data_IF_226018615453
#
_entry.id   IF_226018615453
#
_cell.length_a   1.000
_cell.length_b   1.000
_cell.length_c   1.000
_cell.angle_alpha   90.00
_cell.angle_beta   90.00
_cell.angle_gamma   90.00
#
_symmetry.space_group_name_H-M   'P 1'
#
loop_
_entity.id
_entity.type
_entity.pdbx_description
1 polymer ?
#
# COMPACT_ATOMS: atom_id res chain seq x y z
N UNK A 1 25.87 12.18 5.07
CA UNK A 1 24.94 11.55 4.87
C UNK A 1 23.46 11.28 5.18
N UNK A 2 23.12 12.45 5.68
CA UNK A 2 21.92 12.89 5.51
C UNK A 2 20.94 12.92 4.60
N UNK A 3 21.76 13.71 3.55
CA UNK A 3 21.77 14.04 1.88
C UNK A 3 21.01 12.56 0.97
N UNK A 4 21.44 11.34 1.00
CA UNK A 4 21.39 9.91 0.94
C UNK A 4 20.04 9.63 1.19
N UNK A 5 19.45 9.68 2.12
CA UNK A 5 18.14 9.74 2.64
C UNK A 5 16.91 11.14 2.66
N UNK A 6 17.28 11.83 2.32
CA UNK A 6 16.68 13.14 1.88
C UNK A 6 16.40 13.21 0.20
N UNK A 7 17.27 12.25 -0.33
CA UNK A 7 17.86 12.17 -1.91
C UNK A 7 16.49 11.14 -2.07
N UNK A 8 16.48 9.78 -1.40
CA UNK A 8 15.38 8.66 -1.85
C UNK A 8 13.90 9.60 -1.39
N UNK A 9 13.83 10.18 -0.18
CA UNK A 9 12.47 10.75 -0.07
C UNK A 9 11.94 11.51 -1.13
N UNK A 10 12.73 12.96 -1.46
CA UNK A 10 12.77 13.35 -2.61
C UNK A 10 12.13 12.69 -4.06
N UNK A 11 12.79 11.61 -4.11
CA UNK A 11 12.60 10.71 -5.16
C UNK A 11 10.82 9.78 -5.46
N UNK A 12 10.75 9.81 -3.96
CA UNK A 12 9.38 8.79 -4.04
C UNK A 12 8.44 10.15 -4.13
N UNK A 13 8.22 11.29 -3.59
CA UNK A 13 7.55 12.33 -3.55
C UNK A 13 7.30 13.14 -4.82
N UNK A 14 8.64 13.20 -5.80
CA UNK A 14 8.49 13.24 -7.20
C UNK A 14 7.79 12.74 -8.18
N UNK A 15 7.95 10.82 -7.83
CA UNK A 15 7.26 10.08 -8.76
C UNK A 15 6.16 9.82 -8.13
N UNK A 16 4.96 9.97 -7.16
CA UNK A 16 4.28 10.36 -6.29
C UNK A 16 3.39 11.42 -6.89
N UNK A 17 3.95 12.67 -7.66
CA UNK A 17 3.19 13.89 -8.01
C UNK A 17 3.09 13.54 -9.53
N UNK A 18 3.98 12.73 -9.91
CA UNK A 18 4.28 12.57 -11.39
C UNK A 18 2.98 11.43 -11.72
N UNK A 19 3.29 10.75 -11.49
CA UNK A 19 2.05 9.55 -11.18
C UNK A 19 0.33 10.47 -11.00
N UNK A 20 0.49 11.29 -10.02
CA UNK A 20 -1.09 11.70 -10.11
C UNK A 20 -0.78 12.55 -10.97
N UNK A 21 -0.67 13.56 -11.75
CA UNK A 21 -0.28 14.14 -13.18
C UNK A 21 -0.75 13.08 -14.36
N UNK A 22 -0.29 12.05 -14.08
CA UNK A 22 -0.64 11.01 -15.29
C UNK A 22 -2.04 10.98 -14.82
N UNK A 23 -2.17 10.46 -13.69
CA UNK A 23 -3.84 9.98 -13.52
C UNK A 23 -4.85 11.16 -14.26
N UNK A 24 -4.42 12.47 -13.31
CA UNK A 24 -5.18 13.43 -13.74
C UNK A 24 -5.57 13.41 -15.07
N UNK A 25 -4.42 13.55 -16.19
CA UNK A 25 -4.41 13.54 -17.83
C UNK A 25 -5.44 12.66 -18.37
N UNK A 26 -4.94 11.38 -17.39
CA UNK A 26 -6.13 10.29 -18.42
C UNK A 26 -7.31 10.62 -18.07
N UNK A 27 -7.66 10.74 -16.88
CA UNK A 27 -8.96 11.29 -16.68
C UNK A 27 -9.37 12.48 -17.29
N UNK A 28 -8.98 13.72 -17.37
CA UNK A 28 -9.33 14.75 -18.19
C UNK A 28 -9.36 14.43 -19.55
N UNK A 29 -8.46 13.70 -20.49
CA UNK A 29 -8.67 13.24 -21.75
C UNK A 29 -10.12 12.07 -21.67
N UNK A 30 -10.59 11.50 -20.97
CA UNK A 30 -11.55 10.56 -20.81
C UNK A 30 -12.88 11.02 -20.76
N UNK A 31 -12.99 11.76 -19.57
CA UNK A 31 -14.27 12.74 -19.31
C UNK A 31 -14.34 14.03 -20.95
N UNK A 32 -13.32 14.54 -21.01
CA UNK A 32 -13.54 16.29 -21.75
C UNK A 32 -13.68 15.87 -23.21
N UNK A 33 -12.47 14.48 -23.42
CA UNK A 33 -12.57 14.62 -25.14
C UNK A 33 -13.34 13.24 -25.70
N UNK A 34 -13.24 12.36 -25.18
CA UNK A 34 -14.20 11.12 -24.94
C UNK A 34 -15.19 11.17 -24.73
N UNK A 35 -15.92 12.22 -23.96
CA UNK A 35 -17.38 12.12 -23.44
C UNK A 35 -18.03 10.44 -22.73
N UNK A 36 -17.08 9.46 -22.35
CA UNK A 36 -17.51 8.74 -21.57
C UNK A 36 -17.49 8.43 -19.79
N UNK A 37 -18.63 7.78 -19.96
CA UNK A 37 -18.89 7.53 -18.15
C UNK A 37 -17.57 7.24 -17.81
N UNK A 38 -17.53 7.02 -16.43
CA UNK A 38 -16.45 7.00 -15.49
C UNK A 38 -16.52 5.38 -15.40
N UNK A 39 -15.09 5.36 -15.70
CA UNK A 39 -14.92 3.58 -15.79
C UNK A 39 -14.62 2.98 -14.41
N UNK A 40 -14.83 2.00 -13.80
CA UNK A 40 -13.88 1.11 -12.68
C UNK A 40 -12.71 1.18 -12.10
N UNK A 41 -11.91 1.01 -13.63
CA UNK A 41 -10.79 1.31 -13.71
C UNK A 41 -9.92 2.27 -13.09
N UNK A 42 -10.60 3.68 -13.19
CA UNK A 42 -10.26 4.50 -13.00
C UNK A 42 -10.67 4.95 -11.11
N UNK A 43 -12.04 4.63 -10.82
CA UNK A 43 -11.63 4.67 -9.43
C UNK A 43 -10.85 3.79 -8.80
N UNK A 44 -10.27 2.58 -9.27
CA UNK A 44 -8.70 1.73 -8.55
C UNK A 44 -8.05 2.58 -8.81
N UNK A 45 -7.58 3.19 -10.06
CA UNK A 45 -6.52 4.02 -9.93
C UNK A 45 -6.13 5.12 -9.17
N UNK A 46 -7.53 5.92 -9.02
CA UNK A 46 -7.48 6.95 -7.69
C UNK A 46 -7.11 6.40 -6.49
N UNK A 47 -7.65 5.48 -6.20
CA UNK A 47 -7.63 4.50 -4.64
C UNK A 47 -5.96 3.91 -4.77
N UNK A 48 -5.86 3.26 -5.60
CA UNK A 48 -3.87 2.90 -5.51
C UNK A 48 -3.76 4.59 -4.71
N UNK A 49 -3.69 5.60 -5.21
CA UNK A 49 -3.14 6.94 -5.29
C UNK A 49 -3.45 7.18 -3.85
N UNK A 50 -4.52 7.08 -3.53
CA UNK A 50 -4.83 7.92 -2.28
C UNK A 50 -3.65 6.57 -1.41
N UNK A 51 -3.79 5.24 -1.41
CA UNK A 51 -2.66 4.22 -0.38
C UNK A 51 -1.61 4.52 -0.56
N UNK A 52 -0.64 4.97 -1.65
CA UNK A 52 0.33 5.28 -2.10
C UNK A 52 0.80 6.03 -1.33
N UNK A 53 -0.13 7.52 -1.34
CA UNK A 53 -0.07 8.72 -0.69
C UNK A 53 0.11 8.55 0.85
N UNK A 54 -1.16 7.40 1.55
CA UNK A 54 -0.84 7.25 2.64
C UNK A 54 0.30 6.44 2.91
N UNK A 55 0.94 5.70 2.36
CA UNK A 55 2.17 4.67 2.41
C UNK A 55 3.31 5.79 2.69
N UNK A 56 3.60 6.89 1.53
CA UNK A 56 4.31 7.74 2.21
C UNK A 56 4.27 8.97 3.32
N UNK A 57 3.50 9.12 3.51
CA UNK A 57 3.14 10.03 4.38
C UNK A 57 4.14 9.15 5.92
N UNK A 58 3.29 7.71 6.05
CA UNK A 58 3.90 7.05 7.12
C UNK A 58 5.42 6.85 7.33
N UNK A 59 6.25 6.87 5.84
CA UNK A 59 7.90 7.10 6.12
C UNK A 59 8.49 7.99 6.53
N UNK A 60 7.75 9.51 6.38
CA UNK A 60 8.22 10.66 7.26
C UNK A 60 8.30 10.39 8.82
N UNK A 61 6.76 9.56 9.44
CA UNK A 61 6.85 9.29 10.47
C UNK A 61 7.50 8.52 10.58
N UNK A 62 8.33 7.73 10.70
CA UNK A 62 9.18 6.80 10.85
C UNK A 62 10.59 7.29 10.53
N UNK A 63 10.64 8.06 10.09
CA UNK A 63 11.87 9.47 9.42
C UNK A 63 11.96 10.18 10.75
N UNK A 64 11.24 10.88 11.40
CA UNK A 64 10.75 11.28 12.37
C UNK A 64 11.24 10.70 13.56
N UNK A 65 10.65 9.27 14.03
CA UNK A 65 11.04 8.21 15.17
C UNK A 65 12.04 7.93 15.50
N UNK A 66 13.32 8.27 14.38
CA UNK A 66 14.54 8.21 14.42
C UNK A 66 14.88 6.65 14.47
N UNK A 67 14.09 6.09 14.04
CA UNK A 67 14.14 4.23 13.37
C UNK A 67 14.96 4.09 12.49
N UNK A 68 15.25 5.21 11.54
CA UNK A 68 16.01 4.85 10.34
C UNK A 68 17.15 5.61 10.58
N UNK A 69 18.22 5.52 11.56
CA UNK A 69 19.53 6.24 11.89
C UNK A 69 20.35 4.71 11.24
N UNK A 70 21.34 5.15 10.54
CA UNK A 70 22.43 3.72 10.38
C UNK A 70 23.34 3.05 11.56
N UNK A 71 22.65 1.97 11.74
CA UNK A 71 23.11 1.31 12.79
C UNK A 71 21.95 0.50 13.62
N UNK A 72 20.68 0.95 13.02
CA UNK A 72 19.29 0.22 13.86
C UNK A 72 18.85 -0.50 12.85
N UNK A 73 19.22 -2.17 12.69
CA UNK A 73 18.24 -2.60 12.01
C UNK A 73 16.73 -2.97 11.89
N UNK A 74 16.17 -3.44 11.25
CA UNK A 74 14.12 -3.68 10.53
C UNK A 74 14.17 -4.50 12.05
N UNK A 75 14.81 -5.45 13.02
CA UNK A 75 14.88 -5.70 14.31
C UNK A 75 14.72 -4.78 15.64
N UNK A 76 15.11 -3.81 15.72
CA UNK A 76 15.70 -2.61 16.42
C UNK A 76 16.48 -2.76 17.22
N UNK A 77 18.04 -4.04 16.39
CA UNK A 77 18.97 -4.34 16.93
C UNK A 77 19.59 -2.94 16.96
N UNK A 78 20.52 -2.51 18.20
CA UNK A 78 20.86 -0.79 18.19
C UNK A 78 20.11 -0.17 18.41
N UNK A 79 18.86 0.27 18.70
CA UNK A 79 17.87 0.72 19.37
C UNK A 79 17.82 1.30 20.60
N UNK A 80 18.65 2.42 21.04
CA UNK A 80 18.42 2.96 22.33
C UNK A 80 17.41 3.60 23.20
N UNK A 81 15.86 2.79 22.46
CA UNK A 81 15.00 3.42 23.12
C UNK A 81 14.45 2.70 24.12
N UNK A 82 13.13 3.39 25.09
CA UNK A 82 12.54 2.73 26.16
C UNK A 82 11.92 1.48 25.41
N UNK A 83 11.92 0.15 25.88
CA UNK A 83 11.30 -0.87 25.74
C UNK A 83 9.61 -0.45 25.00
N UNK A 84 9.02 0.70 25.61
CA UNK A 84 7.74 0.82 25.35
C UNK A 84 7.72 1.95 23.62
N UNK A 85 8.39 2.42 23.69
CA UNK A 85 9.17 2.99 22.07
C UNK A 85 9.09 2.28 21.08
N UNK A 86 10.24 1.27 21.05
CA UNK A 86 10.07 0.06 20.23
C UNK A 86 8.31 -0.79 19.98
N UNK A 87 7.72 -0.78 20.72
CA UNK A 87 6.15 -1.46 20.86
C UNK A 87 5.65 -0.97 20.08
N UNK A 88 5.62 0.74 20.15
CA UNK A 88 5.23 1.76 19.48
C UNK A 88 5.23 1.89 17.72
N UNK A 89 6.65 1.85 17.61
CA UNK A 89 7.19 1.43 16.38
C UNK A 89 7.22 0.44 15.65
N UNK A 90 6.97 -0.48 16.11
CA UNK A 90 6.48 -2.25 15.57
C UNK A 90 5.11 -2.22 15.07
N UNK A 91 4.18 -1.84 16.13
CA UNK A 91 3.10 -1.59 16.08
C UNK A 91 2.29 -0.55 14.66
N UNK A 92 2.99 0.42 14.65
CA UNK A 92 3.23 1.49 13.57
C UNK A 92 3.83 0.88 11.97
N UNK A 93 4.86 -0.13 12.21
CA UNK A 93 5.25 -0.65 11.14
C UNK A 93 5.00 -1.44 10.17
N UNK A 94 3.92 -2.16 11.09
CA UNK A 94 2.65 -3.61 10.63
C UNK A 94 1.49 -2.66 10.21
N UNK A 95 0.98 -1.45 10.83
CA UNK A 95 0.11 -0.27 10.18
C UNK A 95 0.29 -0.01 8.71
N UNK A 96 1.51 0.15 9.29
CA UNK A 96 2.12 0.58 7.57
C UNK A 96 2.02 -0.09 6.42
N UNK A 97 2.43 -1.31 6.33
CA UNK A 97 2.37 -2.45 5.82
C UNK A 97 0.98 -2.71 4.48
N UNK A 98 -0.36 -2.74 5.51
CA UNK A 98 -1.63 -2.50 4.86
C UNK A 98 -1.41 -1.47 3.34
N UNK A 99 -1.43 0.18 3.70
CA UNK A 99 -1.42 0.90 2.85
C UNK A 99 -0.22 0.28 1.35
N UNK A 100 0.72 -0.24 1.72
CA UNK A 100 1.56 -0.76 0.83
C UNK A 100 0.68 -1.82 -0.07
N UNK A 101 0.57 -2.75 0.84
CA UNK A 101 -0.34 -3.86 -0.03
C UNK A 101 -1.09 -3.54 -1.17
N UNK A 102 -2.04 -2.96 -0.24
CA UNK A 102 -3.29 -2.30 -0.79
C UNK A 102 -3.21 -1.40 -2.19
N UNK A 103 -1.57 -0.51 -2.54
CA UNK A 103 -1.29 0.18 -3.25
C UNK A 103 -1.23 -0.79 -4.59
N UNK A 104 -0.45 -2.54 -4.17
CA UNK A 104 -0.19 -3.48 -5.54
C UNK A 104 -1.29 -3.85 -5.98
N UNK A 105 -1.87 -4.22 -5.37
CA UNK A 105 -3.38 -5.11 -5.09
C UNK A 105 -4.49 -4.19 -6.29
N UNK A 106 -4.44 -2.86 -5.92
CA UNK A 106 -5.20 -1.96 -6.64
C UNK A 106 -4.81 -1.88 -7.85
N UNK A 107 -3.70 -1.62 -8.01
CA UNK A 107 -2.73 -1.81 -9.46
C UNK A 107 -3.19 -2.68 -10.30
N UNK A 108 -2.65 -4.05 -9.42
CA UNK A 108 -3.65 -4.96 -10.58
C UNK A 108 -4.96 -4.78 -10.65
N UNK A 109 -6.09 -4.36 -10.24
CA UNK A 109 -7.15 -4.52 -10.09
C UNK A 109 -7.53 -3.40 -11.44
N UNK A 110 -7.03 -2.15 -11.24
CA UNK A 110 -7.15 -1.10 -12.08
C UNK A 110 -6.39 -1.91 -13.70
N UNK A 111 -5.85 -2.74 -13.62
CA UNK A 111 -5.00 -3.67 -14.85
C UNK A 111 -6.17 -4.35 -15.42
N UNK A 112 -6.85 -4.96 -14.32
CA UNK A 112 -7.76 -6.03 -14.94
C UNK A 112 -9.05 -5.75 -15.38
N UNK A 113 -9.31 -4.62 -14.86
CA UNK A 113 -10.53 -3.75 -15.29
C UNK A 113 -10.29 -2.55 -16.57
N UNK A 114 -9.09 -2.27 -16.65
CA UNK A 114 -9.16 -1.74 -18.54
C UNK A 114 -9.26 -3.31 -19.08
N UNK A 115 -8.49 -4.30 -18.94
CA UNK A 115 -8.77 -5.84 -19.71
C UNK A 115 -9.80 -5.71 -20.09
N UNK A 116 -11.12 -5.71 -18.87
CA UNK A 116 -12.10 -6.14 -19.04
C UNK A 116 -13.43 -5.12 -19.98
N UNK A 117 -12.54 -4.22 -20.61
CA UNK A 117 -13.26 -3.54 -21.20
C UNK A 117 -12.78 -3.52 -22.43
N UNK A 118 -11.64 -4.06 -22.77
CA UNK A 118 -10.64 -3.99 -23.80
C UNK A 118 -11.39 -5.39 -24.55
N UNK A 119 -11.73 -6.19 -23.59
CA UNK A 119 -12.36 -7.25 -24.07
C UNK A 119 -13.61 -7.66 -24.71
N UNK A 120 -14.45 -7.68 -25.10
CA UNK A 120 -15.79 -7.81 -26.11
C UNK A 120 -16.10 -9.02 -25.26
N UNK A 121 -17.55 -9.04 -24.72
CA UNK A 121 -18.41 -10.47 -24.16
C UNK A 121 -17.99 -11.32 -25.03
N UNK A 122 -18.27 -11.29 -26.08
CA UNK A 122 -18.08 -12.15 -27.66
C UNK A 122 -17.30 -13.11 -27.30
N UNK A 123 -16.10 -12.90 -26.58
CA UNK A 123 -14.71 -13.73 -26.38
C UNK A 123 -14.48 -14.63 -25.26
N UNK A 124 -15.50 -15.35 -25.16
CA UNK A 124 -16.37 -16.28 -23.75
C UNK A 124 -14.66 -16.95 -23.44
N UNK A 125 -13.53 -17.45 -23.95
CA UNK A 125 -12.85 -18.62 -23.60
C UNK A 125 -11.93 -17.22 -22.85
N UNK A 126 -11.51 -16.02 -23.53
CA UNK A 126 -10.80 -15.15 -22.82
C UNK A 126 -11.13 -14.93 -21.74
N UNK A 127 -12.84 -14.31 -21.62
CA UNK A 127 -13.42 -13.62 -20.26
C UNK A 127 -13.49 -14.47 -19.03
N UNK A 128 -13.59 -16.30 -19.86
CA UNK A 128 -13.33 -17.04 -18.63
C UNK A 128 -11.92 -16.71 -17.74
N UNK A 129 -10.75 -16.66 -18.26
CA UNK A 129 -9.93 -16.90 -18.01
C UNK A 129 -9.20 -15.48 -17.32
N UNK A 130 -10.07 -14.65 -17.54
CA UNK A 130 -10.06 -13.20 -17.03
C UNK A 130 -10.80 -13.41 -15.75
N UNK A 131 -11.86 -14.00 -15.69
CA UNK A 131 -12.34 -13.71 -14.15
C UNK A 131 -12.07 -14.78 -13.61
N UNK A 132 -10.78 -15.61 -14.06
CA UNK A 132 -10.08 -16.69 -12.91
C UNK A 132 -9.25 -15.93 -12.20
N UNK A 133 -8.38 -14.76 -13.12
CA UNK A 133 -7.43 -13.90 -12.43
C UNK A 133 -8.30 -12.94 -11.77
N UNK A 134 -9.33 -12.68 -11.90
CA UNK A 134 -9.93 -11.55 -10.85
C UNK A 134 -10.33 -11.53 -9.23
N UNK A 135 -10.63 -14.04 -9.55
CA UNK A 135 -10.89 -14.27 -8.52
C UNK A 135 -9.66 -14.79 -7.34
N UNK A 136 -8.71 -15.21 -8.70
CA UNK A 136 -7.36 -15.34 -8.02
C UNK A 136 -6.44 -13.98 -7.40
N UNK A 137 -6.39 -13.08 -7.82
CA UNK A 137 -6.08 -11.52 -6.90
C UNK A 137 -7.18 -11.10 -6.05
N UNK A 138 -8.47 -11.42 -5.93
CA UNK A 138 -9.59 -10.96 -4.79
C UNK A 138 -8.99 -11.93 -3.67
N UNK A 139 -8.82 -13.08 -4.01
CA UNK A 139 -8.41 -14.22 -2.81
C UNK A 139 -7.20 -13.83 -2.03
N UNK A 140 -6.20 -13.95 -3.39
CA UNK A 140 -4.42 -13.36 -2.69
C UNK A 140 -4.85 -11.91 -1.68
N UNK A 141 -5.60 -11.08 -2.53
CA UNK A 141 -6.15 -9.72 -1.42
C UNK A 141 -6.24 -10.23 0.15
N UNK A 142 -7.56 -11.21 0.24
CA UNK A 142 -8.13 -11.40 1.15
C UNK A 142 -7.08 -12.30 2.25
N UNK A 143 -6.31 -13.19 1.48
CA UNK A 143 -5.64 -13.70 2.33
C UNK A 143 -4.41 -12.84 2.98
N UNK A 144 -3.83 -12.01 2.17
CA UNK A 144 -2.84 -11.21 2.85
C UNK A 144 -3.62 -9.77 3.55
N UNK A 145 -4.67 -9.38 3.52
CA UNK A 145 -5.16 -8.43 4.89
C UNK A 145 -5.48 -9.56 5.86
N UNK A 146 -6.36 -10.57 6.02
CA UNK A 146 -6.56 -11.87 6.91
C UNK A 146 -4.90 -11.97 7.67
N UNK A 147 -3.93 -12.23 6.81
CA UNK A 147 -2.98 -12.77 7.21
C UNK A 147 -2.31 -11.36 7.94
N UNK A 148 -2.26 -10.53 7.86
CA UNK A 148 -1.67 -9.26 8.57
C UNK A 148 -2.87 -8.86 9.53
N UNK A 149 -3.95 -9.08 9.57
CA UNK A 149 -4.76 -8.69 10.60
C UNK A 149 -4.72 -9.76 11.74
N UNK A 150 -4.49 -10.72 11.28
CA UNK A 150 -3.58 -11.70 12.01
C UNK A 150 -2.80 -11.52 13.26
N UNK A 151 -1.64 -11.05 12.42
CA UNK A 151 -0.24 -10.66 12.98
C UNK A 151 -0.87 -9.74 13.98
N UNK A 152 -1.25 -8.71 13.62
CA UNK A 152 -1.51 -7.71 14.39
C UNK A 152 -2.56 -7.82 16.12
N UNK A 153 -2.86 -8.83 15.99
CA UNK A 153 -3.63 -9.21 16.48
C UNK A 153 -2.64 -10.29 17.62
N UNK A 154 -2.10 -10.94 16.93
CA UNK A 154 -1.11 -11.80 17.53
C UNK A 154 -0.05 -10.91 18.37
N UNK A 155 0.45 -9.57 17.77
CA UNK A 155 1.69 -8.91 18.72
C UNK A 155 0.65 -8.28 19.99
N UNK A 156 -0.96 -8.03 19.74
CA UNK A 156 -1.72 -7.66 20.82
C UNK A 156 -1.90 -7.94 22.12
N UNK A 157 -2.16 -9.53 21.52
CA UNK A 157 -1.84 -10.21 22.19
C UNK A 157 -0.34 -10.58 23.44
N UNK A 158 0.21 -10.94 22.77
CA UNK A 158 1.99 -10.77 23.27
C UNK A 158 1.94 -9.19 24.12
N UNK A 159 1.50 -8.08 23.67
CA UNK A 159 1.34 -7.29 24.23
C UNK A 159 0.68 -6.86 25.18
N UNK A 160 -0.13 -7.60 25.76
CA UNK A 160 -1.06 -7.86 26.67
C UNK A 160 -0.43 -8.68 27.95
N UNK A 161 0.07 -9.83 27.55
CA UNK A 161 0.37 -10.96 28.05
C UNK A 161 1.99 -10.47 28.88
N UNK A 162 2.90 -9.52 28.02
CA UNK A 162 3.44 -9.33 28.35
C UNK A 162 3.35 -8.05 29.76
N UNK A 163 1.93 -7.38 29.82
CA UNK A 163 1.89 -6.32 30.51
C UNK A 163 1.57 -7.31 31.79
N UNK A 164 0.34 -8.16 31.45
CA UNK A 164 0.53 -9.16 32.65
C UNK A 164 1.43 -9.87 33.57
N UNK A 165 2.50 -9.88 32.93
CA UNK A 165 4.12 -10.64 33.59
C UNK A 165 4.56 -9.66 34.67
N UNK A 166 4.67 -8.36 34.18
CA UNK A 166 5.16 -7.40 34.94
C UNK A 166 4.26 -6.92 35.66
N UNK A 167 3.43 -7.22 36.39
CA UNK A 167 2.42 -6.69 37.15
C UNK A 167 2.25 -7.78 38.76
#
# INVERSE_FOLDING_TARGET
MVMDLRGREAVQWTLLLVAFGVIIARLYLRLVLQRRRLLASDYFMCAGWCTAAASACFDIVFYKMGTMRKGVTLGLVGFEGIAQEASKFYKLYHFSDYPFHTTFYLSKAALLSVYLQVFPDFMVKRRRFLWAVITYVAASYTTTILFLSLVLAYMETLGLVGRRLLD
#
